data_IF_806801611459
#
_entry.id   IF_806801611459
#
_cell.length_a   1.000
_cell.length_b   1.000
_cell.length_c   1.000
_cell.angle_alpha   90.00
_cell.angle_beta   90.00
_cell.angle_gamma   90.00
#
_symmetry.space_group_name_H-M   'P 1'
#
loop_
_entity.id
_entity.type
_entity.pdbx_description
1 polymer ?
#
# COMPACT_ATOMS: atom_id res chain seq x y z
N UNK A 1 -2.41 -8.90 -24.24
CA UNK A 1 -1.58 -8.48 -23.88
C UNK A 1 -1.82 -8.89 -21.96
N UNK A 2 -1.77 -10.18 -21.79
CA UNK A 2 -2.34 -9.97 -20.03
C UNK A 2 -0.89 -9.93 -19.38
N UNK A 3 -1.44 -8.70 -18.68
CA UNK A 3 -0.68 -7.67 -17.40
C UNK A 3 -0.51 -8.44 -16.06
N UNK A 4 0.92 -9.37 -16.19
CA UNK A 4 1.08 -9.72 -14.70
C UNK A 4 1.58 -9.61 -14.01
N UNK A 5 0.35 -9.97 -12.77
CA UNK A 5 0.92 -8.90 -11.42
C UNK A 5 2.22 -9.46 -10.84
N UNK A 6 3.29 -9.54 -11.26
CA UNK A 6 4.77 -9.34 -10.39
C UNK A 6 5.54 -8.55 -9.89
N UNK A 7 5.13 -7.16 -9.96
CA UNK A 7 5.87 -6.00 -9.50
C UNK A 7 6.06 -5.84 -8.09
N UNK A 8 5.22 -6.67 -7.41
CA UNK A 8 5.14 -6.39 -5.46
C UNK A 8 6.52 -7.56 -5.24
N UNK A 9 6.72 -8.95 -5.30
CA UNK A 9 7.80 -9.44 -5.09
C UNK A 9 8.98 -8.79 -5.70
N UNK A 10 9.17 -8.61 -6.91
CA UNK A 10 10.47 -7.52 -7.31
C UNK A 10 11.15 -6.61 -6.58
N UNK A 11 9.81 -5.75 -5.72
CA UNK A 11 10.63 -4.68 -5.04
C UNK A 11 11.09 -5.10 -4.04
N UNK A 12 10.68 -6.63 -3.41
CA UNK A 12 11.25 -7.18 -2.26
C UNK A 12 12.65 -7.38 -2.34
N UNK A 13 12.93 -8.04 -3.52
CA UNK A 13 14.43 -8.24 -3.61
C UNK A 13 15.47 -7.64 -4.48
N UNK A 14 15.14 -6.68 -5.28
CA UNK A 14 15.55 -5.34 -5.22
C UNK A 14 16.13 -4.87 -4.01
N UNK A 15 15.38 -4.37 -2.81
CA UNK A 15 15.63 -3.94 -1.91
C UNK A 15 16.31 -4.63 -1.12
N UNK A 16 16.28 -5.71 -0.86
CA UNK A 16 16.92 -6.68 0.07
C UNK A 16 18.54 -7.10 -0.69
N UNK A 17 18.40 -6.72 -2.56
CA UNK A 17 19.66 -7.22 -3.11
C UNK A 17 20.59 -5.52 -2.66
N UNK A 18 19.68 -4.52 -2.93
CA UNK A 18 20.97 -3.29 -2.49
C UNK A 18 21.00 -2.78 -1.42
N UNK A 19 20.28 -3.12 -0.41
CA UNK A 19 21.04 -2.82 0.80
C UNK A 19 21.98 -3.66 1.71
N UNK A 20 21.85 -4.52 0.80
CA UNK A 20 23.00 -5.58 1.51
C UNK A 20 24.59 -5.80 0.82
N UNK A 21 24.26 -5.19 -0.54
CA UNK A 21 25.45 -5.04 -1.03
C UNK A 21 26.74 -4.21 -0.25
N UNK A 22 26.11 -3.65 0.92
CA UNK A 22 27.40 -2.99 1.74
C UNK A 22 26.87 -3.31 3.45
N UNK A 23 26.26 -4.55 3.07
CA UNK A 23 25.68 -4.93 4.86
C UNK A 23 26.84 -5.57 5.41
N UNK A 24 27.85 -6.18 4.52
CA UNK A 24 28.98 -7.01 4.80
C UNK A 24 30.25 -6.08 5.78
N UNK A 25 30.33 -5.06 4.75
CA UNK A 25 31.16 -3.68 5.41
C UNK A 25 30.96 -2.94 6.80
N UNK A 26 29.61 -2.98 6.72
CA UNK A 26 28.58 -2.46 7.62
C UNK A 26 28.49 -2.96 8.88
N UNK A 27 28.95 -3.99 8.97
CA UNK A 27 28.27 -5.08 9.93
C UNK A 27 27.07 -5.35 10.03
N UNK A 28 26.18 -5.57 9.28
CA UNK A 28 24.44 -5.53 9.38
C UNK A 28 24.01 -6.71 8.31
N UNK A 29 23.13 -7.15 8.45
CA UNK A 29 22.14 -8.02 7.36
C UNK A 29 21.18 -8.04 7.34
N UNK A 30 19.67 -7.45 6.04
CA UNK A 30 18.56 -7.32 6.00
C UNK A 30 18.07 -8.38 5.40
N UNK A 31 16.84 -8.84 6.05
CA UNK A 31 16.19 -9.84 5.23
C UNK A 31 14.76 -9.38 5.09
N UNK A 32 14.18 -8.91 4.03
CA UNK A 32 12.83 -8.66 3.48
C UNK A 32 12.18 -9.51 3.74
N UNK A 33 11.17 -9.61 4.92
CA UNK A 33 9.70 -10.06 4.98
C UNK A 33 8.52 -9.40 4.06
N UNK A 34 7.17 -10.71 3.23
CA UNK A 34 6.54 -10.06 3.13
C UNK A 34 5.41 -10.12 4.28
N UNK A 35 4.87 -8.91 3.89
CA UNK A 35 3.33 -8.52 4.91
C UNK A 35 2.29 -8.15 3.84
N UNK A 36 1.11 -8.63 4.70
CA UNK A 36 -0.51 -8.02 4.23
C UNK A 36 -0.74 -6.61 3.72
N UNK A 37 0.26 -5.77 4.40
CA UNK A 37 -0.07 -4.03 3.97
C UNK A 37 0.39 -3.05 4.65
N UNK A 38 0.79 -2.28 4.25
CA UNK A 38 1.10 -1.10 5.41
C UNK A 38 0.53 -0.60 6.92
N UNK A 39 -0.45 -0.90 6.49
CA UNK A 39 -1.24 -0.84 8.29
C UNK A 39 -0.58 -1.96 9.52
N UNK A 40 -0.43 -3.34 8.38
CA UNK A 40 0.33 -4.59 9.50
C UNK A 40 1.71 -3.72 9.41
N UNK A 41 2.25 -3.64 8.67
CA UNK A 41 3.81 -2.87 8.90
C UNK A 41 4.59 -1.94 9.46
N UNK A 42 3.21 -0.92 10.06
CA UNK A 42 3.45 -0.19 11.02
C UNK A 42 2.99 -0.67 12.21
N UNK A 43 2.08 -1.57 12.20
CA UNK A 43 2.13 -2.37 13.70
C UNK A 43 3.19 -3.13 13.82
N UNK A 44 3.71 -3.82 12.95
CA UNK A 44 4.70 -4.62 13.27
C UNK A 44 6.33 -3.85 13.73
N UNK A 45 6.61 -2.46 12.88
CA UNK A 45 7.46 -1.96 13.30
C UNK A 45 7.21 -1.16 14.84
N UNK A 46 6.10 -1.09 15.32
CA UNK A 46 5.81 -0.30 16.22
C UNK A 46 5.73 -1.58 17.69
N UNK A 47 5.75 -2.70 17.57
CA UNK A 47 6.16 -3.72 18.39
C UNK A 47 7.50 -4.19 18.26
N UNK A 48 8.20 -3.42 17.65
CA UNK A 48 9.62 -4.16 17.57
C UNK A 48 10.30 -5.57 16.73
N UNK A 49 8.80 -5.90 16.13
CA UNK A 49 8.99 -6.97 15.40
C UNK A 49 10.02 -6.88 14.12
N UNK A 50 9.74 -5.51 13.31
CA UNK A 50 10.17 -5.46 12.53
C UNK A 50 11.08 -3.92 12.96
N UNK A 51 12.42 -3.47 12.48
CA UNK A 51 13.39 -2.70 12.51
C UNK A 51 13.24 -1.59 11.30
N UNK A 52 12.87 -1.88 10.14
CA UNK A 52 12.09 -0.98 9.55
C UNK A 52 11.42 -1.63 8.50
N UNK A 53 10.73 -0.48 7.79
CA UNK A 53 9.73 -1.49 6.75
C UNK A 53 8.93 -0.24 5.94
N UNK A 54 8.19 -0.39 4.54
CA UNK A 54 8.07 0.15 3.74
C UNK A 54 6.31 0.59 4.05
N UNK A 55 6.25 2.32 3.91
CA UNK A 55 4.53 2.99 4.00
C UNK A 55 4.45 3.17 2.84
N UNK A 56 3.02 4.12 3.15
CA UNK A 56 2.90 4.98 2.17
C UNK A 56 2.56 6.44 3.19
N UNK A 57 3.21 7.39 2.66
CA UNK A 57 2.84 8.50 3.29
C UNK A 57 2.30 8.86 4.28
N UNK A 58 0.78 9.02 3.34
CA UNK A 58 -0.12 9.10 3.98
C UNK A 58 -1.22 8.48 5.12
N UNK A 59 -0.78 7.01 4.88
CA UNK A 59 -0.90 6.08 6.21
C UNK A 59 -0.23 6.25 7.19
N UNK A 60 0.82 6.16 6.58
CA UNK A 60 1.73 6.74 8.20
C UNK A 60 1.52 8.28 8.84
N UNK A 61 0.66 8.98 8.05
CA UNK A 61 0.32 10.21 8.59
C UNK A 61 -0.75 9.79 9.56
N UNK A 62 -1.84 9.24 9.15
CA UNK A 62 -2.89 9.11 9.70
C UNK A 62 -2.35 8.28 11.01
N UNK A 63 -1.40 7.00 10.88
CA UNK A 63 -1.02 5.99 12.04
C UNK A 63 -0.21 6.94 13.18
N UNK A 64 0.67 8.00 12.71
CA UNK A 64 1.30 8.69 14.11
C UNK A 64 -0.18 9.72 14.59
N UNK A 65 -0.79 9.94 13.99
CA UNK A 65 -1.33 10.74 14.95
C UNK A 65 -2.95 9.91 15.19
N UNK A 66 -3.00 8.65 15.04
CA UNK A 66 -3.82 7.58 15.76
C UNK A 66 -5.53 8.28 14.83
N UNK A 67 -5.38 8.79 13.55
CA UNK A 67 -6.93 8.75 13.04
C UNK A 67 -7.55 7.68 11.99
N UNK A 68 -8.46 8.36 11.51
CA UNK A 68 -8.65 6.85 10.13
C UNK A 68 -8.20 5.31 10.04
N UNK A 69 -9.45 4.96 11.21
CA UNK A 69 -8.94 3.79 10.72
C UNK A 69 -7.63 3.13 11.89
N UNK A 70 -6.96 4.04 12.63
CA UNK A 70 -6.45 3.60 13.73
C UNK A 70 -6.73 3.72 15.24
N UNK A 71 -6.53 2.72 15.57
CA UNK A 71 -6.87 2.36 17.47
C UNK A 71 -6.34 3.30 18.31
N UNK A 72 -4.99 4.02 17.88
CA UNK A 72 -4.31 4.79 18.41
C UNK A 72 -2.93 5.41 17.64
N UNK A 73 -2.31 6.15 18.23
CA UNK A 73 -0.92 6.94 17.85
C UNK A 73 0.04 5.61 18.08
N UNK A 74 0.71 5.73 16.69
CA UNK A 74 2.04 4.95 16.28
C UNK A 74 3.52 5.74 16.09
N UNK A 75 4.10 5.33 16.88
CA UNK A 75 5.42 6.00 17.49
C UNK A 75 6.57 5.59 16.43
N UNK A 76 6.30 6.12 15.17
CA UNK A 76 6.99 5.81 14.08
C UNK A 76 7.27 7.03 13.26
N UNK A 77 8.48 7.10 12.18
CA UNK A 77 9.26 7.91 12.21
C UNK A 77 9.68 7.35 10.48
N UNK A 78 9.21 8.26 9.20
CA UNK A 78 9.69 8.57 8.06
C UNK A 78 11.33 9.04 7.93
N UNK A 79 12.24 8.11 7.36
CA UNK A 79 13.38 8.43 6.76
C UNK A 79 13.45 8.81 5.58
N UNK A 80 13.17 8.05 4.54
CA UNK A 80 13.51 8.41 3.26
C UNK A 80 12.00 8.18 2.42
N UNK A 81 12.10 8.56 1.22
CA UNK A 81 11.22 8.79 0.01
C UNK A 81 11.69 7.85 -0.70
N UNK A 82 11.55 6.81 -1.34
CA UNK A 82 11.72 6.20 -2.48
C UNK A 82 11.07 6.15 -3.85
N UNK A 83 9.63 6.15 -4.11
CA UNK A 83 8.81 6.23 -5.15
C UNK A 83 7.46 7.25 -4.66
N UNK A 84 7.20 7.75 -6.23
CA UNK A 84 5.68 7.54 -6.11
C UNK A 84 4.89 6.89 -5.77
N UNK A 85 4.01 6.75 -5.56
CA UNK A 85 2.48 5.55 -5.07
C UNK A 85 1.24 6.68 -6.28
N UNK A 86 1.11 6.16 -6.89
CA UNK A 86 0.17 6.39 -8.37
C UNK A 86 -1.13 5.58 -8.20
N UNK A 87 -2.20 6.21 -8.09
CA UNK A 87 -3.46 5.17 -7.90
C UNK A 87 -3.94 4.98 -9.43
N UNK A 88 -4.08 3.41 -9.72
CA UNK A 88 -4.23 3.44 -10.74
C UNK A 88 -5.78 2.79 -11.24
N UNK A 89 -6.60 3.50 -11.85
CA UNK A 89 -7.39 3.02 -12.07
C UNK A 89 -7.66 1.86 -13.87
N UNK A 90 -7.88 0.73 -13.78
CA UNK A 90 -7.73 -0.42 -15.01
C UNK A 90 -9.07 -0.84 -15.43
N UNK A 91 -9.54 -0.85 -16.35
CA UNK A 91 -10.37 -1.04 -17.14
C UNK A 91 -10.18 -1.65 -18.13
N UNK A 92 -11.01 -2.91 -19.00
CA UNK A 92 -11.28 -3.47 -19.51
C UNK A 92 -11.55 -2.53 -21.21
N UNK A 93 -10.94 -2.90 -22.34
CA UNK A 93 -10.92 -2.18 -23.42
C UNK A 93 -12.51 -2.10 -23.68
N UNK A 94 -13.26 -2.91 -23.82
CA UNK A 94 -14.39 -3.14 -24.33
C UNK A 94 -15.62 -2.72 -23.12
N UNK A 95 -15.06 -2.53 -21.89
CA UNK A 95 -15.88 -1.95 -21.19
C UNK A 95 -17.21 -0.48 -20.95
N UNK A 96 -16.45 -0.17 -22.00
CA UNK A 96 -17.39 1.56 -22.13
C UNK A 96 -17.02 1.99 -20.61
N UNK A 97 -15.69 1.71 -19.89
CA UNK A 97 -15.92 2.79 -18.90
C UNK A 97 -14.62 3.50 -19.15
N UNK A 98 -14.44 5.15 -19.33
CA UNK A 98 -13.98 5.94 -19.19
C UNK A 98 -13.64 6.57 -18.84
N UNK A 99 -14.98 6.84 -17.92
CA UNK A 99 -14.98 8.15 -16.59
C UNK A 99 -14.82 7.36 -15.03
N UNK A 100 -14.67 8.10 -13.71
CA UNK A 100 -14.82 7.16 -12.46
C UNK A 100 -16.58 6.77 -12.85
N UNK A 101 -17.23 7.90 -12.89
CA UNK A 101 -18.72 7.88 -13.04
C UNK A 101 -19.14 6.63 -13.73
N UNK A 102 -18.64 6.21 -14.96
CA UNK A 102 -18.94 5.06 -15.62
C UNK A 102 -18.84 3.71 -15.20
N UNK A 103 -17.94 3.71 -13.61
CA UNK A 103 -17.97 2.53 -12.95
C UNK A 103 -18.60 2.20 -11.72
N UNK A 104 -20.38 3.17 -11.98
CA UNK A 104 -21.29 3.14 -10.88
C UNK A 104 -21.95 1.54 -11.96
N UNK A 105 -22.64 0.73 -11.02
CA UNK A 105 -23.32 -0.67 -11.74
C UNK A 105 -22.23 -1.78 -11.64
N UNK A 106 -21.13 -1.20 -11.87
CA UNK A 106 -20.16 -2.25 -12.55
C UNK A 106 -19.09 -2.86 -11.36
N UNK A 107 -18.83 -4.22 -10.80
CA UNK A 107 -18.15 -4.47 -10.01
C UNK A 107 -16.69 -4.07 -9.70
N UNK A 108 -16.26 -3.49 -9.18
CA UNK A 108 -14.79 -2.43 -8.94
C UNK A 108 -14.29 -3.64 -7.53
N UNK A 109 -12.75 -3.59 -8.37
CA UNK A 109 -11.93 -4.38 -7.11
C UNK A 109 -10.73 -3.02 -6.48
N UNK A 110 -11.17 -3.01 -5.53
CA UNK A 110 -9.87 -1.87 -4.67
C UNK A 110 -8.60 -2.35 -4.30
N UNK A 111 -8.20 -3.31 -4.65
CA UNK A 111 -7.19 -4.28 -3.71
C UNK A 111 -6.84 -4.74 -2.67
N UNK A 112 -6.30 -5.00 -2.07
CA UNK A 112 -5.99 -6.17 -0.90
C UNK A 112 -6.77 -5.43 0.24
N UNK A 113 -7.21 -6.07 0.87
CA UNK A 113 -7.13 -5.68 2.70
C UNK A 113 -6.15 -5.36 3.41
N UNK A 114 -5.85 -3.80 3.67
CA UNK A 114 -4.83 -3.81 5.14
C UNK A 114 -3.62 -3.11 3.91
N UNK A 115 -3.73 -2.96 2.65
CA UNK A 115 -2.99 -2.26 1.69
C UNK A 115 -3.06 -0.57 2.28
N UNK A 116 -4.01 -0.29 2.85
CA UNK A 116 -4.84 0.97 3.38
C UNK A 116 -4.89 1.80 1.66
N UNK A 117 -5.31 1.23 0.62
CA UNK A 117 -5.81 1.92 -0.98
C UNK A 117 -7.06 2.58 -0.67
N UNK A 118 -7.98 2.08 0.36
CA UNK A 118 -9.44 1.98 0.53
C UNK A 118 -9.80 3.58 1.24
N UNK A 119 -8.30 3.94 2.28
CA UNK A 119 -8.66 5.43 2.31
C UNK A 119 -8.74 6.56 1.50
N UNK A 120 -7.87 6.19 0.39
CA UNK A 120 -7.98 7.23 -0.70
C UNK A 120 -8.74 6.74 -2.02
N UNK A 121 -9.39 5.82 -2.04
CA UNK A 121 -10.45 5.35 -3.03
C UNK A 121 -11.70 5.38 -2.48
N UNK A 122 -11.73 5.34 -1.45
CA UNK A 122 -13.60 5.33 -0.91
C UNK A 122 -14.06 6.78 -1.24
N UNK A 123 -13.03 7.96 -0.52
CA UNK A 123 -13.86 9.65 -0.85
C UNK A 123 -13.94 9.59 -2.11
N UNK A 124 -12.68 8.97 -2.78
CA UNK A 124 -13.26 9.75 -4.23
C UNK A 124 -14.33 9.04 -5.05
N UNK A 125 -14.57 7.53 -4.64
CA UNK A 125 -15.90 7.07 -5.72
C UNK A 125 -17.18 7.67 -4.73
N UNK A 126 -16.85 7.95 -3.58
CA UNK A 126 -18.01 8.25 -2.83
C UNK A 126 -18.56 10.16 -3.22
N UNK A 127 -17.68 10.89 -3.72
CA UNK A 127 -17.84 11.62 -4.36
C UNK A 127 -18.54 11.59 -5.92
N UNK A 128 -17.82 10.00 -6.23
CA UNK A 128 -18.85 9.88 -7.61
C UNK A 128 -20.34 9.39 -7.76
N UNK A 129 -20.73 9.35 -6.15
CA UNK A 129 -21.48 8.33 -5.61
C UNK A 129 -21.68 7.18 -5.87
N UNK A 130 -20.24 6.41 -5.85
CA UNK A 130 -20.15 4.95 -6.45
C UNK A 130 -19.74 4.23 -4.63
N UNK A 131 -20.72 3.28 -4.14
CA UNK A 131 -20.74 2.80 -2.51
C UNK A 131 -20.45 1.03 -3.72
N UNK A 132 -19.30 1.15 -2.88
CA UNK A 132 -18.52 -0.65 -2.83
C UNK A 132 -19.05 -1.63 -1.23
N UNK A 133 -19.69 -2.38 -1.59
CA UNK A 133 -19.52 -3.47 -0.39
C UNK A 133 -18.12 -4.69 -0.63
N UNK A 134 -16.96 -4.76 0.59
CA UNK A 134 -16.51 -6.17 0.52
C UNK A 134 -16.51 -7.25 0.64
N UNK A 135 -18.24 -7.42 0.68
CA UNK A 135 -18.86 -8.60 0.57
C UNK A 135 -18.00 -9.73 -0.84
N UNK A 136 -16.93 -10.48 -0.48
CA UNK A 136 -16.35 -11.36 -1.76
C UNK A 136 -14.87 -10.85 -2.62
#
# INVERSE_FOLDING_TARGET
MPYRYTRCKRWKGEFNFYINQTGSDLGYNVTAEATSGYQENIRRLASGELEFSLSNAAITYFAVRGGEGWDRAYPVRSVITLAPNIALFVTLPDSGITTLADMRGHRVTVGPAGAGFEFFVRPLLEAHGITYDRSE
#
